data_IF_415084103089
#
_entry.id   IF_415084103089
#
_cell.length_a   1.000
_cell.length_b   1.000
_cell.length_c   1.000
_cell.angle_alpha   90.00
_cell.angle_beta   90.00
_cell.angle_gamma   90.00
#
_symmetry.space_group_name_H-M   'P 1'
#
loop_
_entity.id
_entity.type
_entity.pdbx_description
1 polymer ?
#
# COMPACT_ATOMS: atom_id res chain seq x y z
N UNK A 1 -0.54 25.05 3.79
CA UNK A 1 0.28 24.13 3.30
C UNK A 1 1.51 23.76 3.56
N UNK A 2 2.59 23.25 4.13
CA UNK A 2 3.68 22.85 4.41
C UNK A 2 4.30 21.84 3.87
N UNK A 3 5.66 22.02 3.57
CA UNK A 3 6.12 20.79 3.24
C UNK A 3 6.09 19.66 3.64
N UNK A 4 6.36 19.78 5.34
CA UNK A 4 6.25 18.62 5.96
C UNK A 4 4.35 18.09 5.88
N UNK A 5 3.86 18.84 5.78
CA UNK A 5 2.26 18.05 5.52
C UNK A 5 2.44 17.23 4.16
N UNK A 6 2.74 18.01 3.52
CA UNK A 6 2.85 17.06 2.18
C UNK A 6 3.88 15.97 2.30
N UNK A 7 4.90 15.86 2.88
CA UNK A 7 5.57 14.63 2.68
C UNK A 7 4.88 13.89 3.99
N UNK A 8 4.49 14.32 4.86
CA UNK A 8 3.26 13.24 5.90
C UNK A 8 1.84 12.68 4.81
N UNK A 9 1.74 13.31 4.11
CA UNK A 9 0.75 12.86 3.20
C UNK A 9 1.46 11.85 2.22
N UNK A 10 2.47 11.93 1.23
CA UNK A 10 2.81 11.41 0.57
C UNK A 10 3.59 9.85 1.25
N UNK A 11 4.10 9.70 2.33
CA UNK A 11 4.36 8.84 3.55
C UNK A 11 3.00 7.63 3.66
N UNK A 12 2.08 8.40 3.91
CA UNK A 12 0.87 7.75 4.61
C UNK A 12 0.28 6.96 3.22
N UNK A 13 0.46 8.15 2.35
CA UNK A 13 -0.25 7.29 0.66
C UNK A 13 0.51 6.24 0.25
N UNK A 14 2.23 5.98 0.73
CA UNK A 14 2.86 4.93 -0.23
C UNK A 14 2.48 3.68 0.73
N UNK A 15 2.35 4.25 2.47
CA UNK A 15 2.17 2.94 3.28
C UNK A 15 0.75 2.33 3.08
N UNK A 16 0.06 3.16 2.85
CA UNK A 16 -1.29 2.57 2.14
C UNK A 16 -1.67 1.88 1.06
N UNK A 17 -0.80 2.00 0.07
CA UNK A 17 -0.76 1.47 -1.29
C UNK A 17 -0.27 -0.14 -0.97
N UNK A 18 1.15 0.34 -0.08
CA UNK A 18 1.85 -1.19 0.36
C UNK A 18 0.64 -2.00 0.79
N UNK A 19 0.28 -1.46 2.08
CA UNK A 19 -0.73 -2.46 3.06
C UNK A 19 -1.43 -3.20 2.27
N UNK A 20 -2.48 -2.34 1.31
CA UNK A 20 -3.60 -2.60 0.37
C UNK A 20 -2.80 -3.41 -0.41
N UNK A 21 -1.56 -4.08 -1.28
CA UNK A 21 -1.00 -4.79 -2.27
C UNK A 21 -1.09 -6.03 -0.92
N UNK A 22 -0.54 -6.11 0.36
CA UNK A 22 -0.30 -7.19 1.00
C UNK A 22 -1.84 -7.57 1.43
N UNK A 23 -2.80 -6.62 1.11
CA UNK A 23 -4.29 -7.56 1.79
C UNK A 23 -4.51 -8.27 0.58
N UNK A 24 -4.02 -7.71 -0.48
CA UNK A 24 -5.06 -8.71 -1.55
C UNK A 24 -4.54 -9.59 -2.07
N UNK A 25 -3.05 -9.66 -1.70
CA UNK A 25 -1.70 -10.84 -1.97
C UNK A 25 -2.89 -11.54 -1.16
N UNK A 26 -2.93 -11.45 -0.08
CA UNK A 26 -3.52 -12.31 1.24
C UNK A 26 -4.66 -12.88 1.11
N UNK A 27 -5.65 -11.93 0.07
CA UNK A 27 -6.79 -12.61 0.40
C UNK A 27 -7.10 -13.64 -1.33
N UNK A 28 -6.22 -13.44 -2.20
CA UNK A 28 -6.42 -14.04 -3.28
C UNK A 28 -5.60 -15.26 -2.99
N UNK A 29 -6.45 -16.63 -3.63
CA UNK A 29 -6.30 -17.90 -2.72
C UNK A 29 -5.17 -18.15 -3.75
N UNK A 30 -3.85 -19.16 -3.20
CA UNK A 30 -2.94 -19.84 -4.11
C UNK A 30 -3.15 -20.44 -5.16
N UNK A 31 -3.65 -19.75 -6.08
CA UNK A 31 -3.26 -20.50 -7.44
C UNK A 31 -1.95 -20.84 -7.68
N UNK A 32 -1.12 -22.07 -7.84
CA UNK A 32 -0.17 -22.53 -8.24
C UNK A 32 -0.22 -22.04 -10.08
N UNK A 33 -0.09 -21.22 -10.09
CA UNK A 33 0.67 -20.78 -12.12
C UNK A 33 1.75 -21.88 -12.57
N UNK A 34 1.17 -22.53 -12.76
CA UNK A 34 2.49 -23.61 -13.34
C UNK A 34 3.06 -23.28 -14.69
#
# INVERSE_FOLDING_TARGET
>A
MSIAKFHSAAVALVGAFIVASLFVGAAVPVVPIA
#
